data_IF_196739724053
#
_entry.id   IF_196739724053
#
_cell.length_a   1.000
_cell.length_b   1.000
_cell.length_c   1.000
_cell.angle_alpha   90.00
_cell.angle_beta   90.00
_cell.angle_gamma   90.00
#
_symmetry.space_group_name_H-M   'P 1'
#
loop_
_entity.id
_entity.type
_entity.pdbx_description
1 polymer ?
#
# COMPACT_ATOMS: atom_id res chain seq x y z
N UNK A 1 -2.85 20.96 2.52
CA UNK A 1 -3.05 19.93 1.41
C UNK A 1 -4.15 18.84 2.24
N UNK A 2 -5.27 18.37 1.57
CA UNK A 2 -6.03 17.59 2.62
C UNK A 2 -5.60 16.46 2.79
N UNK A 3 -5.87 15.63 3.42
CA UNK A 3 -5.50 14.03 3.56
C UNK A 3 -6.41 13.38 2.96
N UNK A 4 -6.16 11.67 3.22
CA UNK A 4 -7.25 11.02 2.35
C UNK A 4 -8.30 11.05 3.33
N UNK A 5 -9.54 11.00 2.14
CA UNK A 5 -10.71 10.21 2.96
C UNK A 5 -11.17 9.03 3.30
N UNK A 6 -10.20 8.96 4.97
CA UNK A 6 -10.34 7.42 5.29
C UNK A 6 -10.56 7.31 6.71
N UNK A 7 -10.81 6.06 7.31
CA UNK A 7 -11.01 5.53 8.65
C UNK A 7 -9.99 4.74 9.17
N UNK A 8 -10.55 4.33 10.68
CA UNK A 8 -9.89 3.36 11.32
C UNK A 8 -10.63 2.25 11.52
N UNK A 9 -9.80 0.93 11.12
CA UNK A 9 -10.47 0.16 10.90
C UNK A 9 -11.57 -0.54 12.61
N UNK A 10 -11.42 0.31 13.37
CA UNK A 10 -12.21 0.46 14.22
C UNK A 10 -13.51 1.11 13.93
N UNK A 11 -13.65 1.59 13.12
CA UNK A 11 -14.60 2.82 12.83
C UNK A 11 -15.17 1.75 11.62
N UNK A 12 -14.55 1.04 11.02
CA UNK A 12 -15.23 0.33 10.20
C UNK A 12 -16.18 -1.16 10.67
N UNK A 13 -15.23 -1.51 11.68
CA UNK A 13 -15.77 -2.48 12.61
C UNK A 13 -17.47 -1.86 13.42
N UNK A 14 -17.55 -0.91 13.16
CA UNK A 14 -18.28 -0.43 14.14
C UNK A 14 -19.60 0.31 13.44
N UNK A 15 -19.17 0.68 12.47
CA UNK A 15 -20.35 1.65 11.34
C UNK A 15 -20.18 1.35 10.01
N UNK A 16 -19.44 0.55 9.57
CA UNK A 16 -19.93 0.34 7.85
C UNK A 16 -20.53 -0.68 7.99
N UNK A 17 -21.89 -0.25 6.91
CA UNK A 17 -22.86 -1.34 6.03
C UNK A 17 -22.61 -1.58 4.69
N UNK A 18 -21.97 -0.94 4.14
CA UNK A 18 -21.62 -1.25 2.62
C UNK A 18 -20.16 -1.14 2.23
N UNK A 19 -19.43 -2.61 2.06
CA UNK A 19 -18.00 -2.96 2.43
C UNK A 19 -18.04 -3.23 0.43
N UNK A 20 -16.91 -2.44 -0.18
CA UNK A 20 -16.34 -2.73 -1.40
C UNK A 20 -14.89 -3.30 -1.52
N UNK A 21 -14.53 -4.58 -1.85
CA UNK A 21 -13.35 -4.63 -1.96
C UNK A 21 -13.22 -4.77 -3.38
N UNK A 22 -12.43 -4.14 -4.25
CA UNK A 22 -11.82 -4.21 -5.41
C UNK A 22 -10.09 -4.01 -5.69
N UNK A 23 -10.26 -5.10 -6.68
CA UNK A 23 -8.91 -5.34 -6.85
C UNK A 23 -7.91 -5.76 -5.81
N UNK A 24 -8.52 -6.44 -4.94
CA UNK A 24 -8.04 -6.96 -3.56
C UNK A 24 -8.46 -8.63 -2.92
N UNK A 25 -7.88 -9.29 -2.69
CA UNK A 25 -8.35 -11.09 -2.49
C UNK A 25 -8.15 -10.67 -0.91
N UNK A 26 -9.05 -10.04 -0.19
CA UNK A 26 -8.90 -10.72 1.52
C UNK A 26 -8.56 -12.17 1.98
N UNK A 27 -9.10 -12.69 1.38
CA UNK A 27 -9.71 -13.86 2.08
C UNK A 27 -8.37 -14.63 1.90
N UNK A 28 -7.03 -14.60 1.15
CA UNK A 28 -5.79 -15.07 0.85
C UNK A 28 -5.17 -14.24 1.79
N UNK A 29 -4.59 -13.20 0.89
CA UNK A 29 -3.97 -11.64 2.21
C UNK A 29 -4.47 -11.17 3.07
N UNK A 30 -5.52 -11.14 3.68
CA UNK A 30 -6.12 -10.45 5.10
C UNK A 30 -7.12 -11.46 5.86
N UNK A 31 -6.61 -12.50 5.82
CA UNK A 31 -7.71 -13.54 6.16
C UNK A 31 -7.97 -13.37 7.76
N UNK A 32 -7.75 -12.65 8.53
CA UNK A 32 -8.73 -12.09 9.34
C UNK A 32 -9.31 -10.64 9.15
N UNK A 33 -9.33 -10.38 8.04
CA UNK A 33 -10.00 -8.92 8.08
C UNK A 33 -11.33 -9.05 8.32
N UNK A 34 -12.00 -10.11 7.45
CA UNK A 34 -13.62 -10.37 7.66
C UNK A 34 -13.87 -10.78 9.10
N UNK A 35 -13.11 -11.95 9.80
CA UNK A 35 -13.45 -11.58 10.99
C UNK A 35 -13.67 -10.45 11.96
N UNK A 36 -12.20 -9.74 11.91
CA UNK A 36 -12.00 -9.00 13.08
C UNK A 36 -12.94 -7.57 12.51
N UNK A 37 -12.81 -7.16 11.47
CA UNK A 37 -13.20 -5.56 11.16
C UNK A 37 -14.55 -5.70 10.17
N UNK A 38 -14.10 -6.52 8.90
CA UNK A 38 -15.39 -6.02 7.64
C UNK A 38 -16.82 -7.15 7.70
N UNK A 39 -16.77 -8.30 8.24
CA UNK A 39 -17.66 -8.94 7.66
C UNK A 39 -18.29 -9.33 9.16
N UNK A 40 -17.62 -10.15 9.73
CA UNK A 40 -18.78 -11.27 10.56
C UNK A 40 -18.33 -10.06 12.44
N UNK A 41 -17.92 -9.21 12.71
CA UNK A 41 -18.06 -8.30 13.91
C UNK A 41 -19.26 -7.69 14.01
N UNK A 42 -20.10 -7.96 15.05
CA UNK A 42 -21.03 -6.76 15.44
C UNK A 42 -20.36 -5.61 16.19
N UNK A 43 -21.11 -4.39 15.69
CA UNK A 43 -20.66 -3.05 15.71
C UNK A 43 -21.03 -2.72 16.41
N UNK A 44 -21.18 -1.38 17.01
CA UNK A 44 -22.06 -0.36 17.90
C UNK A 44 -23.32 0.31 16.68
N UNK A 45 -22.75 0.38 15.75
CA UNK A 45 -24.34 0.51 14.38
C UNK A 45 -24.65 -0.26 13.39
N UNK A 46 -24.00 -1.51 13.67
CA UNK A 46 -24.38 -2.61 12.86
C UNK A 46 -24.55 -3.66 13.74
N UNK A 47 -25.23 -3.46 14.75
CA UNK A 47 -25.46 -5.07 15.98
C UNK A 47 -25.30 -6.25 15.29
N UNK A 48 -25.85 -6.20 13.84
CA UNK A 48 -26.47 -7.63 13.43
C UNK A 48 -25.12 -8.49 12.84
N UNK A 49 -23.96 -7.74 12.71
CA UNK A 49 -22.68 -7.91 11.87
C UNK A 49 -23.38 -8.82 10.36
N UNK A 50 -22.81 -9.84 10.63
CA UNK A 50 -22.92 -10.01 9.04
C UNK A 50 -24.05 -10.01 7.61
N UNK A 51 -24.95 -10.43 8.86
CA UNK A 51 -26.39 -9.95 8.10
C UNK A 51 -26.77 -7.85 8.14
N UNK A 52 -25.98 -7.73 8.85
CA UNK A 52 -26.47 -6.08 8.80
C UNK A 52 -25.44 -5.30 7.77
N UNK A 53 -24.81 -5.90 6.90
CA UNK A 53 -23.78 -5.37 5.80
C UNK A 53 -23.61 -6.10 4.79
N UNK A 54 -23.43 -5.27 3.49
CA UNK A 54 -23.25 -5.93 2.47
C UNK A 54 -21.83 -5.91 1.81
N UNK A 55 -21.72 -6.58 1.05
CA UNK A 55 -20.52 -6.55 0.67
C UNK A 55 -20.25 -6.95 -0.82
N UNK A 56 -19.82 -5.88 -1.67
CA UNK A 56 -19.56 -5.94 -2.63
C UNK A 56 -17.66 -6.65 -3.66
N UNK A 57 -17.31 -7.17 -4.26
CA UNK A 57 -16.09 -7.39 -4.81
C UNK A 57 -16.41 -7.34 -5.83
N UNK A 58 -15.17 -6.45 -6.43
CA UNK A 58 -14.42 -6.23 -7.69
C UNK A 58 -13.49 -6.89 -8.46
N UNK A 59 -13.19 -7.54 -8.76
CA UNK A 59 -11.75 -8.13 -9.42
C UNK A 59 -12.19 -8.96 -11.17
N UNK A 60 -10.96 -9.01 -11.43
CA UNK A 60 -11.06 -9.60 -13.06
C UNK A 60 -11.50 -10.96 -13.20
N UNK A 61 -11.09 -11.49 -12.10
CA UNK A 61 -11.38 -13.06 -11.96
C UNK A 61 -11.89 -13.34 -10.59
N UNK A 62 -12.57 -14.79 -10.75
CA UNK A 62 -13.04 -15.47 -9.00
C UNK A 62 -11.94 -15.52 -8.87
N UNK A 63 -12.19 -15.25 -7.33
CA UNK A 63 -11.38 -15.31 -6.03
C UNK A 63 -12.02 -16.01 -4.96
N UNK A 64 -11.24 -16.88 -4.02
CA UNK A 64 -11.63 -17.30 -2.86
C UNK A 64 -12.67 -16.50 -2.30
N UNK A 65 -12.57 -14.98 -2.28
CA UNK A 65 -13.08 -13.86 -1.39
C UNK A 65 -14.76 -13.87 -2.34
N UNK A 66 -15.18 -14.58 -3.42
CA UNK A 66 -16.46 -14.38 -3.90
C UNK A 66 -17.62 -15.12 -3.69
N UNK A 67 -17.21 -15.84 -3.00
CA UNK A 67 -17.98 -16.87 -1.62
C UNK A 67 -18.41 -16.02 -0.51
N UNK A 68 -17.42 -15.02 -0.09
CA UNK A 68 -17.75 -14.02 0.87
C UNK A 68 -18.97 -12.65 0.43
N UNK A 69 -18.92 -12.50 -0.68
CA UNK A 69 -19.51 -11.45 -1.52
C UNK A 69 -20.78 -11.78 -1.56
N UNK A 70 -21.74 -10.53 -1.21
CA UNK A 70 -23.24 -10.33 -1.86
C UNK A 70 -23.53 -10.26 -3.30
N UNK A 71 -22.56 -9.65 -3.70
CA UNK A 71 -22.22 -9.10 -5.06
C UNK A 71 -21.21 -9.32 -5.52
N UNK A 72 -20.82 -9.86 -6.83
CA UNK A 72 -19.56 -9.83 -7.24
C UNK A 72 -19.86 -9.41 -8.92
N UNK A 73 -18.55 -8.08 -9.13
CA UNK A 73 -18.69 -7.29 -10.32
C UNK A 73 -17.22 -8.39 -11.05
N UNK A 74 -17.36 -8.74 -11.97
CA UNK A 74 -16.08 -9.06 -12.99
C UNK A 74 -16.12 -8.04 -13.91
N UNK A 75 -14.68 -7.70 -14.09
CA UNK A 75 -14.32 -6.28 -14.72
C UNK A 75 -13.23 -7.04 -15.69
N UNK A 76 -13.70 -6.33 -17.06
CA UNK A 76 -12.08 -6.92 -18.02
C UNK A 76 -11.11 -6.11 -17.25
N UNK A 77 -10.35 -7.18 -18.06
CA UNK A 77 -8.97 -6.56 -17.22
C UNK A 77 -8.28 -5.36 -17.83
N UNK A 78 -7.89 -4.39 -16.91
CA UNK A 78 -7.47 -3.06 -17.46
C UNK A 78 -9.05 -1.77 -17.89
N UNK A 79 -9.90 -2.23 -17.21
CA UNK A 79 -10.79 -1.57 -17.45
C UNK A 79 -11.62 -1.15 -16.31
N UNK A 80 -10.37 -0.96 -14.86
CA UNK A 80 -10.91 -0.23 -13.52
C UNK A 80 -11.39 0.88 -13.88
N UNK A 81 -10.79 2.35 -14.70
CA UNK A 81 -10.35 3.45 -14.71
C UNK A 81 -11.99 3.59 -15.61
N UNK A 82 -12.63 2.87 -16.28
CA UNK A 82 -13.48 3.28 -17.38
C UNK A 82 -14.37 2.94 -16.10
N UNK A 83 -14.82 2.06 -15.48
CA UNK A 83 -15.76 2.00 -14.55
C UNK A 83 -16.02 2.58 -13.17
N UNK A 84 -14.81 3.10 -12.82
CA UNK A 84 -14.65 4.35 -11.97
C UNK A 84 -15.48 5.70 -12.31
N UNK A 85 -14.94 5.64 -13.41
CA UNK A 85 -15.50 7.09 -14.10
C UNK A 85 -16.94 6.92 -14.59
N UNK A 86 -17.19 5.98 -14.94
CA UNK A 86 -18.39 5.68 -14.98
C UNK A 86 -19.40 5.61 -13.89
N UNK A 87 -19.18 5.53 -13.07
CA UNK A 87 -20.14 5.34 -11.79
C UNK A 87 -19.41 6.64 -11.30
N UNK A 88 -18.85 7.66 -11.49
CA UNK A 88 -18.62 8.97 -10.71
C UNK A 88 -19.53 9.91 -11.93
N UNK A 89 -19.92 9.59 -12.98
CA UNK A 89 -20.41 10.22 -14.03
C UNK A 89 -22.28 9.60 -13.70
N UNK A 90 -22.04 8.87 -13.24
CA UNK A 90 -24.33 8.29 -12.87
C UNK A 90 -24.24 9.12 -11.17
N UNK A 91 -23.33 8.62 -10.27
CA UNK A 91 -23.37 10.10 -9.42
C UNK A 91 -23.61 11.41 -9.75
N UNK A 92 -23.27 12.20 -10.73
CA UNK A 92 -23.73 13.14 -11.06
C UNK A 92 -24.26 13.37 -12.00
N UNK A 93 -25.20 12.43 -12.16
CA UNK A 93 -26.37 12.54 -13.13
C UNK A 93 -26.09 12.69 -14.52
N UNK A 94 -24.79 12.62 -15.10
CA UNK A 94 -24.11 12.85 -16.20
C UNK A 94 -25.06 11.54 -17.34
N UNK A 95 -25.13 11.57 -18.70
CA UNK A 95 -25.25 11.08 -19.03
C UNK A 95 -24.37 9.88 -19.64
N UNK A 96 -24.37 8.45 -19.64
CA UNK A 96 -23.10 7.54 -19.99
C UNK A 96 -23.25 6.43 -21.22
N UNK A 97 -22.11 6.43 -21.94
CA UNK A 97 -22.63 5.78 -23.02
C UNK A 97 -22.57 4.12 -22.84
N UNK A 98 -23.80 3.72 -22.81
CA UNK A 98 -24.30 2.29 -22.87
C UNK A 98 -22.82 1.22 -23.36
N UNK A 99 -22.61 1.44 -24.43
CA UNK A 99 -21.61 0.38 -25.78
C UNK A 99 -20.06 0.53 -24.60
N UNK A 100 -19.94 1.98 -24.53
CA UNK A 100 -18.53 1.77 -23.86
C UNK A 100 -18.69 1.50 -22.45
N UNK A 101 -19.91 1.03 -21.55
CA UNK A 101 -19.77 0.50 -20.17
C UNK A 101 -20.05 -0.95 -20.59
N UNK A 102 -20.44 -1.81 -21.48
CA UNK A 102 -20.51 -3.03 -22.15
C UNK A 102 -19.27 -3.36 -22.48
N UNK A 103 -17.86 -2.58 -22.66
CA UNK A 103 -16.56 -2.84 -23.16
C UNK A 103 -15.93 -3.47 -21.54
N UNK A 104 -16.26 -2.59 -20.45
CA UNK A 104 -15.89 -3.02 -19.04
C UNK A 104 -16.05 -4.47 -18.56
N UNK A 105 -17.19 -4.98 -18.94
CA UNK A 105 -18.07 -6.55 -19.06
C UNK A 105 -18.85 -6.69 -18.10
N UNK A 106 -19.38 -4.87 -17.55
CA UNK A 106 -20.51 -4.81 -17.11
C UNK A 106 -21.42 -4.12 -17.88
N UNK A 107 -23.03 -4.47 -17.29
CA UNK A 107 -24.26 -3.94 -17.73
C UNK A 107 -24.20 -2.28 -17.61
N UNK A 108 -25.04 -1.72 -17.38
CA UNK A 108 -25.12 0.10 -17.17
C UNK A 108 -25.87 -0.30 -16.02
N UNK A 109 -27.33 -1.05 -16.20
CA UNK A 109 -28.07 -1.20 -15.09
C UNK A 109 -27.52 -1.83 -13.66
N UNK A 110 -26.24 -2.31 -13.60
CA UNK A 110 -25.74 -3.05 -12.85
C UNK A 110 -24.90 -1.42 -11.85
N UNK A 111 -24.12 -1.20 -12.36
CA UNK A 111 -23.68 0.13 -12.29
C UNK A 111 -24.66 1.02 -11.84
N UNK A 112 -25.59 1.23 -12.20
CA UNK A 112 -26.61 1.96 -11.68
C UNK A 112 -27.55 1.84 -10.64
N UNK A 113 -27.23 0.50 -10.62
CA UNK A 113 -27.76 -0.17 -8.92
C UNK A 113 -26.55 0.09 -8.35
N UNK A 114 -24.92 -0.14 -7.91
CA UNK A 114 -24.15 -0.16 -7.64
C UNK A 114 -24.27 1.06 -6.31
N UNK A 115 -24.43 1.93 -7.89
CA UNK A 115 -24.65 3.62 -7.05
C UNK A 115 -25.45 4.03 -6.24
N UNK A 116 -26.81 3.34 -6.40
CA UNK A 116 -28.09 3.77 -5.82
C UNK A 116 -27.72 3.22 -4.39
N UNK A 117 -27.08 1.64 -4.66
CA UNK A 117 -26.94 1.44 -3.23
C UNK A 117 -26.10 1.99 -2.16
N UNK A 118 -24.58 2.93 -2.68
CA UNK A 118 -23.90 3.27 -2.20
C UNK A 118 -23.85 5.02 -2.11
N UNK A 119 -24.94 5.10 -2.48
CA UNK A 119 -25.17 6.23 -1.84
C UNK A 119 -26.80 6.18 -0.66
N UNK A 120 -27.04 5.12 -0.78
CA UNK A 120 -27.98 4.65 0.33
C UNK A 120 -27.16 3.86 1.71
N UNK A 121 -26.29 3.51 1.42
CA UNK A 121 -25.50 3.44 3.05
C UNK A 121 -25.38 4.08 3.67
N UNK A 122 -25.16 4.09 5.07
CA UNK A 122 -24.99 4.94 6.32
C UNK A 122 -23.57 5.45 6.76
N UNK A 123 -22.50 4.11 6.31
CA UNK A 123 -20.95 4.20 6.57
C UNK A 123 -20.52 2.97 5.14
N UNK A 124 -19.92 3.81 4.41
CA UNK A 124 -19.39 2.87 2.94
C UNK A 124 -18.12 3.17 3.21
N UNK A 125 -17.42 1.58 3.00
CA UNK A 125 -15.77 1.84 2.55
C UNK A 125 -15.53 1.15 1.29
N UNK A 126 -14.34 1.81 0.16
CA UNK A 126 -13.87 0.95 -0.59
C UNK A 126 -12.58 0.56 -0.24
N UNK A 127 -12.41 -1.18 0.18
CA UNK A 127 -10.61 -1.41 0.12
C UNK A 127 -10.37 -1.38 -1.21
N UNK A 128 -9.33 -1.16 -1.63
CA UNK A 128 -8.66 -1.41 -3.43
C UNK A 128 -7.11 -1.79 -2.50
N UNK A 129 -6.67 -2.92 -3.57
CA UNK A 129 -5.66 -3.45 -3.65
C UNK A 129 -4.68 -3.30 -5.02
N UNK A 130 -3.56 -4.24 -5.07
CA UNK A 130 -2.76 -3.93 -6.18
C UNK A 130 -3.68 -4.39 -7.69
N UNK A 131 -4.79 -5.16 -7.43
CA UNK A 131 -5.54 -5.45 -8.72
C UNK A 131 -6.08 -4.35 -9.28
N UNK A 132 -6.40 -3.59 -8.79
CA UNK A 132 -6.33 -1.89 -9.06
C UNK A 132 -5.28 -1.08 -9.50
N UNK A 133 -4.51 -0.76 -8.34
CA UNK A 133 -3.42 -0.02 -8.77
C UNK A 133 -2.06 -0.44 -9.77
N UNK A 134 -1.93 -1.81 -9.90
CA UNK A 134 -0.94 -2.12 -11.38
C UNK A 134 -1.38 -2.43 -11.97
N UNK A 135 -2.44 -1.62 -12.39
CA UNK A 135 -3.44 -2.32 -13.84
C UNK A 135 -3.29 -1.48 -14.58
N UNK A 136 -3.98 -0.99 -15.83
CA UNK A 136 -3.73 0.15 -16.64
C UNK A 136 -4.37 1.12 -16.35
N UNK A 137 -3.75 2.48 -15.88
CA UNK A 137 -4.32 3.70 -14.94
C UNK A 137 -3.82 3.78 -13.69
N UNK A 138 -2.53 3.01 -13.64
CA UNK A 138 -1.63 3.21 -12.44
C UNK A 138 -2.50 3.67 -11.36
N UNK A 139 -1.52 4.82 -11.08
CA UNK A 139 -2.65 5.75 -10.31
C UNK A 139 -3.72 6.93 -10.16
N UNK A 140 -4.05 6.85 -11.84
CA UNK A 140 -5.02 7.41 -12.04
C UNK A 140 -6.18 6.21 -11.69
N UNK A 141 -6.16 4.95 -11.24
CA UNK A 141 -7.32 4.37 -10.64
C UNK A 141 -7.43 4.71 -9.09
N UNK A 142 -6.26 4.88 -8.36
CA UNK A 142 -6.28 5.26 -7.26
C UNK A 142 -6.92 6.66 -7.27
N UNK A 143 -6.91 7.41 -8.07
CA UNK A 143 -6.90 8.95 -8.30
C UNK A 143 -8.36 9.41 -8.35
N UNK A 144 -8.91 8.00 -8.81
CA UNK A 144 -10.54 7.81 -9.27
C UNK A 144 -11.14 7.32 -8.16
N UNK A 145 -10.70 6.66 -7.35
CA UNK A 145 -11.37 5.72 -6.37
C UNK A 145 -11.51 6.85 -4.86
N UNK A 146 -10.80 7.97 -4.79
CA UNK A 146 -10.40 9.08 -3.93
C UNK A 146 -11.47 9.97 -4.26
N UNK A 147 -11.73 10.19 -5.69
CA UNK A 147 -12.65 10.98 -6.17
C UNK A 147 -13.73 11.01 -5.78
N UNK A 148 -14.04 9.68 -6.18
CA UNK A 148 -15.18 8.81 -6.07
C UNK A 148 -15.76 9.05 -4.58
N UNK A 149 -14.94 8.57 -3.80
CA UNK A 149 -15.43 8.61 -2.31
C UNK A 149 -15.82 10.01 -2.34
N UNK A 150 -14.41 10.57 -2.28
CA UNK A 150 -15.22 12.19 -2.58
C UNK A 150 -16.32 13.41 -2.73
N UNK A 151 -16.93 12.38 -3.55
CA UNK A 151 -18.22 12.86 -4.47
C UNK A 151 -19.33 12.34 -3.44
N UNK A 152 -19.25 10.74 -2.98
CA UNK A 152 -20.19 10.27 -2.68
C UNK A 152 -20.87 10.66 -1.41
N UNK A 153 -19.34 11.25 -0.41
CA UNK A 153 -19.88 12.31 0.78
C UNK A 153 -20.59 13.49 0.75
N UNK A 154 -21.30 13.86 -0.45
CA UNK A 154 -22.60 14.98 -0.29
C UNK A 154 -23.41 13.77 -0.32
N UNK A 155 -23.93 12.87 0.02
CA UNK A 155 -24.64 11.88 0.07
C UNK A 155 -24.50 11.24 1.38
N UNK A 156 -23.71 10.81 1.47
CA UNK A 156 -23.16 9.70 2.68
C UNK A 156 -21.53 9.34 3.23
N UNK A 157 -22.05 9.58 4.80
CA UNK A 157 -19.85 8.77 4.69
C UNK A 157 -19.73 8.09 3.92
N UNK A 158 -18.62 7.92 2.87
CA UNK A 158 -18.35 7.00 2.49
C UNK A 158 -16.94 7.43 2.65
N UNK A 159 -15.94 6.26 2.80
CA UNK A 159 -14.15 6.60 2.65
C UNK A 159 -13.29 5.42 1.92
N UNK A 160 -12.21 5.16 1.94
CA UNK A 160 -11.54 4.68 1.07
C UNK A 160 -10.03 3.83 1.84
N UNK A 161 -9.39 3.07 1.93
CA UNK A 161 -8.75 2.41 2.14
C UNK A 161 -7.78 1.45 1.53
N UNK A 162 -6.42 1.41 1.01
CA UNK A 162 -5.47 0.99 0.31
C UNK A 162 -5.50 0.04 1.61
N UNK A 163 -5.35 -1.39 0.78
CA UNK A 163 -5.11 -2.85 1.33
C UNK A 163 -3.69 -3.39 0.74
N UNK A 164 -2.71 -2.67 2.47
CA UNK A 164 -1.49 -3.08 2.48
C UNK A 164 -0.73 -4.48 2.87
N UNK A 165 -0.16 -5.15 1.81
CA UNK A 165 0.45 -6.16 2.28
C UNK A 165 2.27 -6.11 2.63
N UNK A 166 2.53 -7.25 3.18
CA UNK A 166 4.11 -7.12 4.12
C UNK A 166 4.62 -6.38 5.06
N UNK A 167 5.36 -6.48 5.82
CA UNK A 167 5.37 -6.43 7.38
C UNK A 167 5.52 -4.69 7.14
N UNK A 168 5.15 -3.51 8.03
CA UNK A 168 4.91 -2.42 8.46
C UNK A 168 5.38 -1.35 7.44
N UNK A 169 5.27 -1.74 5.56
CA UNK A 169 4.94 -0.63 4.69
C UNK A 169 4.14 0.40 5.04
N UNK A 170 3.56 0.58 5.74
CA UNK A 170 2.68 1.88 6.05
C UNK A 170 3.49 2.47 6.72
N UNK A 171 4.30 1.84 7.89
CA UNK A 171 5.13 2.52 9.10
C UNK A 171 6.22 3.25 7.95
N UNK A 172 7.29 2.25 7.38
CA UNK A 172 7.78 3.21 6.00
C UNK A 172 7.27 4.30 6.10
N UNK A 173 6.22 4.16 4.93
CA UNK A 173 5.48 5.30 4.22
C UNK A 173 5.10 6.61 5.00
N UNK A 174 4.57 6.40 5.88
CA UNK A 174 4.20 7.71 7.03
C UNK A 174 5.95 8.63 7.59
N UNK A 175 6.59 7.52 7.74
CA UNK A 175 8.40 7.93 8.38
C UNK A 175 8.50 9.11 7.25
N UNK A 176 8.51 8.19 5.59
CA UNK A 176 9.38 9.15 4.83
C UNK A 176 8.63 10.06 4.69
N UNK A 177 7.42 10.18 4.72
CA UNK A 177 6.17 11.45 4.37
C UNK A 177 7.00 12.50 5.31
N UNK A 178 7.10 12.27 6.71
CA UNK A 178 7.57 12.83 7.64
C UNK A 178 8.94 13.62 7.29
N UNK A 179 9.88 12.80 7.20
CA UNK A 179 11.00 13.32 6.78
C UNK A 179 11.12 14.10 5.50
N UNK A 180 10.53 13.50 4.37
CA UNK A 180 10.54 14.20 2.96
C UNK A 180 9.41 15.03 2.06
N UNK A 181 8.57 14.63 3.08
CA UNK A 181 7.37 15.09 2.69
C UNK A 181 6.88 14.29 1.37
N UNK A 182 7.50 13.02 0.87
CA UNK A 182 7.05 12.22 0.30
C UNK A 182 6.77 10.63 0.64
N UNK A 183 5.91 9.84 0.50
CA UNK A 183 5.65 8.49 1.03
C UNK A 183 7.05 7.64 0.51
N UNK A 184 7.60 7.33 -0.69
CA UNK A 184 8.67 6.29 -0.92
C UNK A 184 9.52 7.42 -2.53
N UNK A 185 10.34 6.18 -3.00
CA UNK A 185 10.97 6.31 -4.29
C UNK A 185 11.15 7.86 -4.31
N UNK A 186 11.87 8.00 -3.37
CA UNK A 186 12.76 9.77 -3.06
C UNK A 186 14.11 9.74 -3.46
N UNK A 187 14.17 10.15 -4.22
CA UNK A 187 15.77 10.64 -4.89
C UNK A 187 16.29 12.08 -3.78
N UNK A 188 17.27 12.16 -3.42
CA UNK A 188 17.74 12.80 -2.15
C UNK A 188 19.53 13.35 -3.06
N UNK A 189 19.42 13.00 -4.09
CA UNK A 189 21.21 13.05 -5.42
C UNK A 189 21.13 14.47 -5.08
N UNK A 190 20.18 15.25 -5.23
CA UNK A 190 20.83 16.70 -5.12
C UNK A 190 20.75 17.47 -4.05
N UNK A 191 20.72 16.67 -2.42
CA UNK A 191 20.96 17.18 -1.85
C UNK A 191 19.00 18.02 -0.77
N UNK A 192 18.38 17.67 -1.98
CA UNK A 192 16.80 18.02 -1.25
C UNK A 192 16.00 16.74 -1.76
N UNK A 193 15.01 16.25 -1.20
CA UNK A 193 14.09 15.56 -1.38
C UNK A 193 13.17 15.62 -3.12
N UNK A 194 13.57 15.10 -3.73
CA UNK A 194 12.47 15.11 -4.79
C UNK A 194 11.80 13.41 -5.43
N UNK A 195 10.61 14.01 -5.76
CA UNK A 195 9.89 12.16 -5.81
C UNK A 195 9.02 12.37 -7.35
N UNK A 196 9.36 11.47 -8.00
CA UNK A 196 8.72 11.51 -9.27
C UNK A 196 8.60 9.55 -9.75
N UNK A 197 7.13 9.29 -9.49
CA UNK A 197 7.02 7.67 -9.64
C UNK A 197 7.17 7.72 -11.02
N UNK A 198 8.30 6.43 -11.31
CA UNK A 198 8.27 6.01 -12.48
C UNK A 198 9.98 6.35 -13.03
N UNK A 199 10.28 7.58 -12.27
CA UNK A 199 11.68 7.81 -12.44
C UNK A 199 12.82 7.11 -11.31
N UNK A 200 12.54 7.92 -10.00
CA UNK A 200 12.96 7.18 -8.83
C UNK A 200 12.92 6.02 -8.01
N UNK A 201 11.59 5.17 -8.22
CA UNK A 201 11.77 3.68 -7.84
C UNK A 201 12.79 3.28 -7.67
N UNK A 202 13.06 2.25 -6.96
CA UNK A 202 14.05 1.33 -7.12
C UNK A 202 14.09 0.23 -8.01
N UNK A 203 13.37 -0.03 -8.97
CA UNK A 203 13.50 -0.81 -10.22
C UNK A 203 13.59 0.35 -10.79
N UNK A 204 13.63 1.37 -11.57
CA UNK A 204 14.04 2.34 -11.97
C UNK A 204 15.05 2.82 -12.21
N UNK A 205 15.66 3.05 -10.96
CA UNK A 205 17.00 3.31 -10.65
C UNK A 205 18.43 1.81 -10.51
N UNK A 206 17.61 0.83 -10.11
CA UNK A 206 18.23 -0.26 -10.60
C UNK A 206 18.89 -0.48 -12.36
N UNK A 207 17.18 -0.55 -13.09
CA UNK A 207 17.44 -0.81 -13.95
C UNK A 207 18.32 0.67 -15.38
N UNK A 208 18.08 1.62 -14.70
CA UNK A 208 19.08 2.69 -15.43
C UNK A 208 20.36 2.65 -15.14
N UNK A 209 21.00 1.94 -13.84
CA UNK A 209 22.30 1.55 -13.09
C UNK A 209 22.38 3.28 -12.70
N UNK A 210 21.33 3.92 -12.01
CA UNK A 210 21.72 5.25 -11.60
C UNK A 210 22.45 5.30 -9.79
N UNK A 211 22.61 3.95 -9.50
CA UNK A 211 23.62 4.03 -8.35
C UNK A 211 24.32 2.85 -8.01
N UNK A 212 25.33 3.14 -7.83
CA UNK A 212 26.69 2.68 -7.47
C UNK A 212 26.81 1.72 -6.13
N UNK A 213 25.91 1.75 -5.38
CA UNK A 213 26.20 1.05 -4.33
C UNK A 213 24.82 0.94 -3.69
N UNK A 214 24.56 -0.22 -3.24
CA UNK A 214 23.17 -0.60 -2.33
C UNK A 214 22.83 -0.91 -0.95
N UNK A 215 22.24 -0.15 0.42
CA UNK A 215 22.02 -0.80 1.16
C UNK A 215 20.36 -1.18 1.27
N UNK A 216 20.13 -2.83 1.62
CA UNK A 216 18.81 -3.06 1.60
C UNK A 216 18.46 -3.90 2.71
N UNK A 217 17.35 -2.91 3.72
CA UNK A 217 16.84 -3.87 4.90
C UNK A 217 15.44 -4.85 4.88
N UNK A 218 15.92 -5.85 5.04
CA UNK A 218 14.82 -6.77 5.20
C UNK A 218 13.47 -7.12 4.25
N UNK A 219 14.56 -7.30 3.23
CA UNK A 219 14.08 -7.08 1.69
C UNK A 219 14.51 -8.34 0.67
N UNK A 220 13.96 -8.60 -0.29
CA UNK A 220 14.68 -9.27 -1.08
C UNK A 220 14.37 -9.11 -2.37
N UNK A 221 14.78 -7.75 -3.02
CA UNK A 221 14.45 -7.66 -4.23
C UNK A 221 15.42 -8.78 -5.59
N UNK A 222 16.23 -9.62 -4.72
CA UNK A 222 17.01 -10.31 -6.29
C UNK A 222 15.53 -11.52 -6.47
N UNK A 223 14.85 -12.08 -5.70
CA UNK A 223 13.73 -12.43 -5.87
C UNK A 223 12.31 -11.94 -6.15
N UNK A 224 12.40 -11.05 -6.59
CA UNK A 224 10.95 -9.76 -6.70
C UNK A 224 11.41 -8.78 -8.23
N UNK A 225 12.22 -8.72 -8.56
CA UNK A 225 12.53 -7.38 -9.17
C UNK A 225 12.99 -8.22 -10.62
N UNK A 226 12.49 -7.09 -11.75
CA UNK A 226 12.87 -7.88 -13.41
C UNK A 226 14.41 -8.50 -13.34
N UNK A 227 14.84 -9.21 -13.92
CA UNK A 227 16.50 -9.70 -14.45
C UNK A 227 17.49 -8.32 -14.41
N UNK A 228 17.01 -7.26 -15.10
CA UNK A 228 18.01 -6.04 -15.76
C UNK A 228 18.42 -5.02 -14.29
N UNK A 229 18.04 -5.29 -13.34
CA UNK A 229 17.78 -5.02 -11.92
C UNK A 229 18.51 -5.58 -10.84
N UNK A 230 18.35 -7.08 -11.16
CA UNK A 230 18.99 -8.04 -10.03
C UNK A 230 20.83 -8.35 -10.77
N UNK A 231 20.81 -8.27 -11.86
CA UNK A 231 22.17 -8.45 -12.59
C UNK A 231 23.17 -6.67 -12.71
N UNK A 232 22.31 -5.49 -12.10
CA UNK A 232 23.18 -4.75 -11.87
C UNK A 232 23.13 -4.51 -10.31
N UNK A 233 22.12 -4.79 -9.52
CA UNK A 233 22.41 -5.12 -8.01
C UNK A 233 23.37 -6.15 -7.54
N UNK A 234 24.15 -7.10 -8.58
CA UNK A 234 24.92 -8.02 -8.52
C UNK A 234 26.80 -7.08 -8.47
N UNK A 235 26.36 -6.95 -9.30
CA UNK A 235 27.57 -5.81 -10.22
C UNK A 235 28.19 -4.81 -9.08
N UNK A 236 26.93 -4.28 -8.31
CA UNK A 236 27.55 -3.40 -7.41
C UNK A 236 27.88 -3.58 -5.51
N UNK A 237 28.50 -2.60 -5.03
CA UNK A 237 28.81 -3.03 -3.68
C UNK A 237 27.12 -3.29 -3.12
N UNK A 238 26.87 -4.05 -2.59
CA UNK A 238 25.40 -4.33 -1.89
C UNK A 238 25.53 -4.99 -0.63
N UNK A 239 25.33 -3.95 0.58
CA UNK A 239 24.83 -4.42 2.00
C UNK A 239 23.71 -4.63 2.38
N UNK A 240 23.48 -6.18 2.66
CA UNK A 240 21.55 -6.58 2.83
C UNK A 240 21.91 -6.79 4.96
N UNK A 241 20.55 -6.32 5.34
CA UNK A 241 20.49 -6.19 6.71
C UNK A 241 19.18 -6.85 7.06
N UNK A 242 19.58 -8.21 7.09
CA UNK A 242 18.10 -9.38 6.88
C UNK A 242 18.44 -10.59 8.06
N UNK A 243 17.29 -10.87 9.03
CA UNK A 243 17.40 -12.02 10.16
C UNK A 243 17.50 -12.82 9.72
N UNK A 244 17.55 -13.51 7.64
CA UNK A 244 17.49 -14.74 7.66
C UNK A 244 18.19 -14.35 6.05
N UNK A 245 19.07 -15.72 5.78
CA UNK A 245 19.16 -15.71 4.12
C UNK A 245 18.49 -15.74 3.03
N UNK A 246 18.92 -14.66 2.05
CA UNK A 246 17.48 -14.37 1.03
C UNK A 246 18.37 -14.48 -0.18
N UNK A 247 17.85 -14.48 -1.45
CA UNK A 247 18.45 -14.08 -2.85
C UNK A 247 19.48 -13.33 -2.77
N UNK A 248 18.73 -11.68 -2.25
CA UNK A 248 19.51 -10.85 -2.25
C UNK A 248 20.36 -10.84 -1.32
N UNK A 249 20.88 -11.27 -0.27
CA UNK A 249 21.87 -11.90 0.74
C UNK A 249 22.95 -12.49 -0.47
N UNK A 250 22.58 -13.34 -1.03
CA UNK A 250 23.46 -14.40 -1.52
C UNK A 250 24.21 -13.67 -2.91
N UNK A 251 23.57 -12.19 -3.12
CA UNK A 251 24.48 -11.57 -4.74
C UNK A 251 24.81 -10.46 -3.50
N UNK A 252 24.77 -10.30 -2.36
CA UNK A 252 25.45 -9.11 -1.68
C UNK A 252 26.64 -9.56 -1.45
N UNK A 253 27.67 -8.15 -1.06
CA UNK A 253 29.00 -8.35 -0.53
C UNK A 253 28.94 -8.47 0.55
N UNK A 254 28.11 -7.92 1.25
CA UNK A 254 27.89 -8.19 3.19
C UNK A 254 26.68 -8.82 3.07
N UNK A 255 26.49 -9.56 4.27
CA UNK A 255 24.84 -9.81 5.23
C UNK A 255 25.61 -9.45 6.11
N UNK A 256 24.65 -8.40 7.02
CA UNK A 256 24.54 -8.43 8.40
C UNK A 256 23.01 -9.19 8.92
N UNK A 257 23.56 -10.17 9.81
CA UNK A 257 22.59 -10.45 10.66
C UNK A 257 21.88 -9.73 11.58
N UNK A 258 20.47 -9.62 11.35
CA UNK A 258 19.44 -8.66 12.54
C UNK A 258 18.90 -9.54 13.20
N UNK A 259 18.57 -8.96 14.34
CA UNK A 259 17.51 -9.38 15.13
C UNK A 259 16.05 -9.17 14.45
N UNK A 260 14.96 -9.83 14.76
CA UNK A 260 13.80 -9.71 14.04
C UNK A 260 12.81 -8.89 14.88
N UNK A 261 12.50 -7.69 14.25
CA UNK A 261 11.33 -6.52 14.77
C UNK A 261 9.87 -7.39 15.50
N UNK A 262 9.77 -7.36 16.51
CA UNK A 262 8.59 -7.98 17.33
C UNK A 262 8.52 -9.24 17.72
N UNK A 263 9.60 -9.65 17.65
CA UNK A 263 9.86 -10.86 17.80
C UNK A 263 10.97 -11.24 18.70
N UNK A 264 12.28 -10.29 18.64
CA UNK A 264 13.49 -10.52 19.30
C UNK A 264 14.51 -8.88 19.54
N UNK A 265 13.66 -7.86 18.85
CA UNK A 265 13.87 -6.62 18.77
C UNK A 265 12.76 -5.59 18.95
N UNK A 266 12.63 -4.57 19.65
CA UNK A 266 11.06 -3.54 20.03
C UNK A 266 11.17 -2.76 18.91
N UNK A 267 10.03 -2.56 18.60
CA UNK A 267 9.75 -1.43 17.36
C UNK A 267 8.35 -0.61 17.21
N UNK A 268 7.91 -0.30 16.24
CA UNK A 268 6.77 0.21 16.05
C UNK A 268 6.31 0.02 14.55
N UNK A 269 5.14 -0.69 14.78
CA UNK A 269 4.50 -1.44 13.31
C UNK A 269 3.53 -0.14 13.39
N UNK A 270 2.78 -0.09 11.68
CA UNK A 270 1.62 0.55 11.70
C UNK A 270 0.69 0.22 11.29
N UNK A 271 -0.27 -0.23 11.66
CA UNK A 271 -1.21 -0.75 10.82
C UNK A 271 -1.99 0.03 9.53
N UNK A 272 -2.30 -0.97 9.03
CA UNK A 272 -2.85 -0.10 7.22
C UNK A 272 -3.67 1.32 7.50
N UNK A 273 -4.29 1.33 8.77
CA UNK A 273 -5.38 2.44 9.00
C UNK A 273 -4.30 3.44 10.01
N UNK A 274 -2.78 3.07 9.30
CA UNK A 274 -2.14 4.17 10.05
C UNK A 274 -2.04 4.13 11.72
N UNK A 275 -2.87 3.64 12.58
CA UNK A 275 -2.50 3.27 13.83
C UNK A 275 -1.35 3.00 14.26
N UNK A 276 -0.50 3.13 14.81
CA UNK A 276 1.14 2.70 15.78
C UNK A 276 0.73 1.99 16.85
N UNK A 277 1.26 0.56 16.46
CA UNK A 277 1.49 -0.36 17.19
C UNK A 277 2.88 -0.85 18.16
N UNK A 278 2.73 -0.64 19.38
CA UNK A 278 4.19 -0.95 19.20
C UNK A 278 4.35 -2.20 20.14
N UNK A 279 5.71 -2.86 19.28
CA UNK A 279 5.81 -4.13 19.36
C UNK A 279 7.01 -4.08 20.54
N UNK A 280 6.78 -5.19 21.48
CA UNK A 280 7.73 -5.80 22.43
C UNK A 280 8.40 -6.84 21.99
N UNK A 281 9.92 -6.98 22.62
CA UNK A 281 10.74 -8.51 21.75
C UNK A 281 9.86 -9.21 23.34
N UNK A 282 9.79 -10.55 22.72
CA UNK A 282 9.43 -12.01 23.67
C UNK A 282 10.80 -12.86 23.48
N UNK A 283 11.44 -12.63 22.94
CA UNK A 283 13.17 -13.66 22.89
C UNK A 283 14.18 -12.30 22.70
N UNK A 284 15.08 -13.51 23.58
CA UNK A 284 16.39 -12.36 23.32
C UNK A 284 17.39 -13.08 22.28
N UNK A 285 17.58 -12.26 21.61
CA UNK A 285 18.78 -12.45 20.33
C UNK A 285 20.45 -11.67 20.44
N UNK A 286 21.90 -12.96 20.16
CA UNK A 286 22.31 -12.33 20.08
C UNK A 286 22.80 -11.83 18.99
N UNK A 287 21.85 -11.02 18.03
CA UNK A 287 22.24 -9.94 17.06
C UNK A 287 21.53 -9.23 17.25
N UNK A 288 22.43 -7.65 16.56
CA UNK A 288 22.11 -6.50 16.88
C UNK A 288 20.50 -5.86 16.24
N UNK A 289 20.22 -4.67 16.45
CA UNK A 289 18.96 -4.24 15.96
C UNK A 289 19.19 -3.48 14.51
N UNK A 290 18.65 -3.46 13.42
CA UNK A 290 18.34 -3.05 12.19
C UNK A 290 18.93 -1.39 12.83
N UNK A 291 18.22 -0.59 13.70
CA UNK A 291 18.79 0.75 13.95
C UNK A 291 20.07 0.33 14.42
N UNK A 292 20.81 -0.71 15.60
CA UNK A 292 21.46 -0.36 16.21
C UNK A 292 22.99 -0.20 14.89
N UNK A 293 23.16 -1.33 13.79
CA UNK A 293 23.64 -1.25 12.79
C UNK A 293 23.65 -0.28 12.14
N UNK A 294 22.39 0.33 11.78
CA UNK A 294 22.35 1.62 10.89
C UNK A 294 23.00 3.08 11.49
N UNK A 295 23.14 2.75 12.68
CA UNK A 295 23.59 3.92 13.92
C UNK A 295 25.10 3.80 14.07
N UNK A 296 25.65 2.60 14.13
CA UNK A 296 27.17 2.20 14.04
C UNK A 296 28.16 2.58 12.95
N UNK A 297 27.24 2.01 11.50
CA UNK A 297 27.32 2.19 9.96
C UNK A 297 27.42 4.33 9.82
N UNK A 298 26.57 4.89 9.98
CA UNK A 298 26.41 6.46 10.40
C UNK A 298 27.58 7.29 11.02
N UNK A 299 27.95 6.20 12.31
CA UNK A 299 29.20 7.16 13.09
C UNK A 299 30.37 6.46 12.16
N UNK A 300 30.59 5.41 11.86
CA UNK A 300 31.70 5.44 10.92
C UNK A 300 31.87 6.36 10.10
N UNK A 301 30.98 6.00 8.98
CA UNK A 301 30.92 7.37 8.28
C UNK A 301 30.64 8.87 8.33
N UNK A 302 30.94 8.98 9.65
CA UNK A 302 31.19 10.59 10.00
C UNK A 302 32.84 10.74 10.44
N UNK A 303 33.27 9.57 10.52
CA UNK A 303 34.56 9.65 11.31
C UNK A 303 35.68 9.54 9.91
N UNK A 304 35.09 9.21 8.92
CA UNK A 304 36.00 9.52 7.44
C UNK A 304 36.08 10.65 7.16
N UNK A 305 37.27 10.86 6.40
CA UNK A 305 37.17 12.05 5.39
C UNK A 305 36.91 12.64 5.02
N UNK A 306 36.60 13.39 4.95
CA UNK A 306 35.66 14.41 3.89
C UNK A 306 36.13 14.20 2.34
N UNK A 307 35.67 13.08 1.34
CA UNK A 307 35.77 13.17 0.44
C UNK A 307 34.61 13.50 -0.59
N UNK A 308 33.40 13.77 0.07
CA UNK A 308 32.11 14.75 0.29
C UNK A 308 32.47 16.34 -0.64
N UNK A 309 31.90 16.53 -1.84
CA UNK A 309 32.11 17.89 -2.13
C UNK A 309 31.46 18.41 -1.07
N UNK A 310 32.06 20.04 -0.71
CA UNK A 310 31.31 20.75 -0.08
C UNK A 310 30.07 21.06 0.20
N UNK A 311 29.53 21.19 -1.12
CA UNK A 311 28.14 21.61 -1.08
C UNK A 311 26.94 20.11 -0.58
N UNK A 312 27.89 19.23 0.36
CA UNK A 312 26.73 18.19 1.22
C UNK A 312 27.07 18.25 2.23
N UNK A 313 27.93 19.25 3.32
CA UNK A 313 28.55 19.53 4.43
C UNK A 313 27.16 20.67 5.34
N UNK A 314 26.07 21.26 4.25
CA UNK A 314 25.29 22.16 4.94
C UNK A 314 23.69 21.25 4.90
N UNK A 315 23.06 20.50 5.60
CA UNK A 315 21.90 20.59 5.93
C UNK A 315 21.96 20.14 7.44
N UNK A 316 21.82 21.02 7.92
CA UNK A 316 21.16 20.34 9.60
C UNK A 316 20.09 19.89 9.47
N UNK A 317 20.39 18.78 10.66
CA UNK A 317 19.16 17.66 10.82
C UNK A 317 18.40 18.76 11.85
N UNK A 318 17.25 19.06 11.42
CA UNK A 318 16.50 19.47 12.46
C UNK A 318 15.96 18.76 13.22
#
# INVERSE_FOLDING_TARGET
MGGKVTCTLGEVKNRADFIIYWGGNPADCHPLHFTRYTLTPKGKHVPLGRKGRTMVLVDVRETPSVKFSDIFLQVRPGKDFEVLTTLRALLKGRPVDEARVAETGLDLAVLQDLIERMKKARFGVIFFGMGLTMTRGKHLNSAAVLSLVAELNAFTKFVCMPVRGHGNVTGADVVMRWSTGYPFGVSLSRGYPRFNPGEFSTVDVLVRRDNDAALILGADPGATMPQPAIDHLASIPTVVLDPKVTHTSRLARVHITTAVTGISAPGTVYRMDEIPLPLKPILRSPYPTDEEVIRRIREKVKEMPAWLPASFAAVPCA
#
